data_IF_530231747072
#
_entry.id   IF_530231747072
#
_cell.length_a   1.000
_cell.length_b   1.000
_cell.length_c   1.000
_cell.angle_alpha   90.00
_cell.angle_beta   90.00
_cell.angle_gamma   90.00
#
_symmetry.space_group_name_H-M   'P 1'
#
loop_
_entity.id
_entity.type
_entity.pdbx_description
1 polymer ?
#
# COMPACT_ATOMS: atom_id res chain seq x y z
N UNK A 1 13.53 14.22 2.88
CA UNK A 1 14.55 13.41 2.61
C UNK A 1 14.18 11.79 1.81
N UNK A 2 13.05 11.47 1.47
CA UNK A 2 12.32 10.09 1.09
C UNK A 2 12.77 10.56 -0.59
N UNK A 3 12.47 11.20 -1.00
CA UNK A 3 12.81 11.15 -2.64
C UNK A 3 13.65 10.75 -3.23
N UNK A 4 14.86 10.56 -2.93
CA UNK A 4 16.31 10.41 -3.53
C UNK A 4 16.49 8.89 -3.57
N UNK A 5 16.21 7.71 -2.38
CA UNK A 5 15.74 6.52 -2.30
C UNK A 5 15.11 5.72 -3.22
N UNK A 6 13.85 6.44 -3.34
CA UNK A 6 12.71 5.77 -3.98
C UNK A 6 12.67 5.90 -5.49
N UNK A 7 12.96 4.91 -6.63
CA UNK A 7 13.14 5.31 -8.01
C UNK A 7 11.48 5.43 -8.49
N UNK A 8 11.64 6.57 -8.71
CA UNK A 8 9.70 7.10 -8.84
C UNK A 8 9.12 6.04 -9.87
N UNK A 9 9.86 4.81 -10.71
CA UNK A 9 9.47 4.22 -11.65
C UNK A 9 8.98 3.10 -11.33
N UNK A 10 9.12 2.52 -9.94
CA UNK A 10 8.71 0.93 -9.81
C UNK A 10 8.29 0.74 -8.37
N UNK A 11 7.18 1.50 -8.32
CA UNK A 11 5.71 1.37 -6.54
C UNK A 11 5.45 0.36 -6.79
N UNK A 12 5.89 -1.10 -7.86
CA UNK A 12 5.23 -2.04 -7.72
C UNK A 12 4.39 -3.05 -6.81
N UNK A 13 5.42 -2.89 -5.00
CA UNK A 13 5.35 -4.03 -4.37
C UNK A 13 4.47 -2.85 -3.59
N UNK A 14 4.68 -1.92 -3.10
CA UNK A 14 3.62 -1.47 -1.96
C UNK A 14 2.02 -1.10 -3.38
N UNK A 15 1.80 -0.76 -4.52
CA UNK A 15 0.28 -0.99 -5.04
C UNK A 15 0.11 -2.37 -5.05
N UNK A 16 0.73 -3.17 -5.04
CA UNK A 16 0.19 -5.17 -4.71
C UNK A 16 -0.22 -5.01 -3.39
N UNK A 17 0.72 -4.28 -2.31
CA UNK A 17 -0.22 -4.29 -0.76
C UNK A 17 -1.58 -3.88 -0.95
N UNK A 18 -1.87 -2.95 -1.64
CA UNK A 18 -3.16 -2.34 -1.84
C UNK A 18 -4.36 -3.08 -2.09
N UNK A 19 -4.07 -3.55 -3.65
CA UNK A 19 -4.38 -4.24 -4.56
C UNK A 19 -4.77 -5.98 -3.94
N UNK A 20 -3.90 -6.43 -3.21
CA UNK A 20 -4.42 -7.89 -2.67
C UNK A 20 -5.30 -7.54 -1.00
N UNK A 21 -4.97 -6.33 -0.23
CA UNK A 21 -5.75 -6.08 0.66
C UNK A 21 -7.19 -5.78 0.38
N UNK A 22 -7.46 -5.49 -0.88
CA UNK A 22 -8.91 -5.51 -1.50
C UNK A 22 -9.27 -6.88 -2.02
N UNK A 23 -8.54 -7.36 -2.34
CA UNK A 23 -9.15 -8.66 -2.67
C UNK A 23 -9.42 -9.41 -1.74
N UNK A 24 -8.53 -9.85 -0.59
CA UNK A 24 -8.16 -10.36 0.63
C UNK A 24 -8.95 -10.54 1.66
N UNK A 25 -9.25 -9.03 1.69
CA UNK A 25 -10.21 -8.82 2.96
C UNK A 25 -11.18 -8.64 3.29
N UNK A 26 -12.38 -9.47 3.65
CA UNK A 26 -13.95 -8.99 3.61
C UNK A 26 -14.17 -7.81 3.49
N UNK A 27 -15.42 -8.06 2.73
CA UNK A 27 -16.01 -6.59 2.45
C UNK A 27 -16.48 -5.60 3.99
N UNK A 28 -16.87 -6.44 5.08
CA UNK A 28 -16.76 -5.41 6.43
C UNK A 28 -15.65 -4.54 6.47
N UNK A 29 -14.20 -5.31 5.97
CA UNK A 29 -13.04 -4.74 6.62
C UNK A 29 -12.48 -3.74 5.06
N UNK A 30 -13.21 -3.32 4.40
CA UNK A 30 -12.71 -2.52 3.17
C UNK A 30 -13.39 -1.25 3.86
N UNK A 31 -12.77 -0.47 4.93
CA UNK A 31 -13.19 0.82 5.66
C UNK A 31 -12.74 1.70 5.10
N UNK A 32 -12.45 2.98 4.68
CA UNK A 32 -11.90 4.21 4.97
C UNK A 32 -10.76 3.66 5.95
N UNK A 33 -10.47 3.67 6.37
CA UNK A 33 -9.88 3.78 7.91
C UNK A 33 -8.63 2.27 7.61
N UNK A 34 -9.31 1.46 7.08
CA UNK A 34 -8.32 0.47 6.76
C UNK A 34 -7.64 0.43 5.47
N UNK A 35 -7.79 0.97 4.61
CA UNK A 35 -7.68 0.93 3.19
C UNK A 35 -6.10 2.49 3.67
N UNK A 36 -6.61 3.04 4.39
CA UNK A 36 -5.78 4.18 4.84
C UNK A 36 -4.18 3.01 5.49
N UNK A 37 -4.62 2.53 5.78
CA UNK A 37 -3.52 1.77 6.74
C UNK A 37 -2.92 0.94 5.57
N UNK A 38 -3.75 0.21 5.05
CA UNK A 38 -3.02 -0.46 3.96
C UNK A 38 -1.84 0.18 2.95
N UNK A 39 -2.39 1.44 3.04
CA UNK A 39 -1.65 2.53 1.79
C UNK A 39 -0.17 3.00 2.78
N UNK A 40 -0.09 2.55 4.40
CA UNK A 40 0.92 2.96 4.98
C UNK A 40 1.73 1.86 4.84
N UNK A 41 1.25 1.05 5.15
CA UNK A 41 2.12 -0.33 4.58
C UNK A 41 2.66 -0.71 3.80
N UNK A 42 2.16 -0.14 2.68
CA UNK A 42 2.70 -0.02 1.35
C UNK A 42 4.01 0.57 0.96
N UNK A 43 3.59 1.89 1.62
CA UNK A 43 4.65 2.82 1.43
C UNK A 43 5.75 2.10 2.78
N UNK A 44 5.62 1.63 3.88
CA UNK A 44 6.85 0.50 4.51
C UNK A 44 7.33 -0.39 3.65
N UNK A 45 6.92 -0.99 2.77
CA UNK A 45 7.46 -2.22 2.27
C UNK A 45 8.32 -1.49 0.93
N UNK A 46 8.03 -0.23 1.06
CA UNK A 46 9.13 0.49 -0.61
C UNK A 46 10.19 1.23 0.36
N UNK A 47 9.90 1.36 1.05
CA UNK A 47 11.18 1.50 2.14
C UNK A 47 12.42 0.41 2.44
#
# INVERSE_FOLDING_TARGET
>A
ALNYLIPNDNLHRGMLVVDFYRKLASPDQLTDKNLKLARILAWCAEL
#
